data_IF_941074109873
#
_entry.id   IF_941074109873
#
_cell.length_a   1.000
_cell.length_b   1.000
_cell.length_c   1.000
_cell.angle_alpha   90.00
_cell.angle_beta   90.00
_cell.angle_gamma   90.00
#
_symmetry.space_group_name_H-M   'P 1'
#
loop_
_entity.id
_entity.type
_entity.pdbx_description
1 polymer ?
#
# COMPACT_ATOMS: atom_id res chain seq x y z
N UNK A 1 13.49 1.03 -2.55
CA UNK A 1 12.41 1.13 -1.37
C UNK A 1 11.37 1.86 -1.85
N UNK A 2 10.03 0.61 -1.65
CA UNK A 2 8.83 1.29 -2.22
C UNK A 2 8.07 1.69 -0.90
N UNK A 3 7.26 2.68 -1.49
CA UNK A 3 6.49 3.29 -0.23
C UNK A 3 5.34 2.75 -0.88
N UNK A 4 4.22 2.72 0.17
CA UNK A 4 2.98 2.33 1.12
C UNK A 4 1.79 3.46 0.62
N UNK A 5 0.85 3.21 0.05
CA UNK A 5 -0.11 4.39 0.41
C UNK A 5 -1.13 3.52 0.64
N UNK A 6 -2.24 3.89 1.33
CA UNK A 6 -3.40 3.37 1.30
C UNK A 6 -4.35 4.60 1.21
N UNK A 7 -5.69 4.10 -0.01
CA UNK A 7 -6.85 4.88 0.09
C UNK A 7 -7.29 5.54 1.30
N UNK A 8 -7.99 7.26 1.72
CA UNK A 8 -8.42 7.06 2.96
C UNK A 8 -9.46 6.76 2.51
N UNK A 9 -10.80 6.84 3.95
CA UNK A 9 -11.95 6.85 3.25
C UNK A 9 -12.48 8.07 2.81
N UNK A 10 -13.61 8.16 1.98
CA UNK A 10 -14.27 9.33 1.12
C UNK A 10 -15.00 10.04 2.51
N UNK A 11 -15.23 10.97 2.19
CA UNK A 11 -15.92 12.40 3.00
C UNK A 11 -15.20 12.96 3.69
N UNK A 12 -13.69 12.73 3.86
CA UNK A 12 -12.59 13.69 4.53
C UNK A 12 -12.09 14.75 3.71
N UNK A 13 -11.83 15.87 4.13
CA UNK A 13 -11.38 17.11 3.23
C UNK A 13 -9.91 16.79 3.38
N UNK A 14 -9.41 15.56 3.88
CA UNK A 14 -7.86 15.36 3.97
C UNK A 14 -7.31 14.82 2.53
N UNK A 15 -6.23 14.19 2.50
CA UNK A 15 -5.39 13.63 1.58
C UNK A 15 -6.29 12.38 1.15
N UNK A 16 -6.36 11.96 0.02
CA UNK A 16 -7.32 10.91 -0.20
C UNK A 16 -6.12 9.73 -0.05
N UNK A 17 -4.73 9.79 -0.01
CA UNK A 17 -3.95 8.58 0.39
C UNK A 17 -3.03 9.20 1.56
N UNK A 18 -3.04 7.93 2.37
CA UNK A 18 -1.94 7.98 3.65
C UNK A 18 -0.84 7.03 3.65
N UNK A 19 0.15 7.45 3.88
CA UNK A 19 1.32 6.92 3.72
C UNK A 19 1.58 5.97 4.94
N UNK A 20 1.55 4.32 4.50
CA UNK A 20 1.36 3.65 5.61
C UNK A 20 2.54 2.90 6.46
N UNK A 21 3.47 2.64 5.19
CA UNK A 21 4.75 1.97 5.16
C UNK A 21 5.83 2.10 3.97
N UNK A 22 7.04 1.97 4.19
CA UNK A 22 8.19 1.70 3.37
C UNK A 22 8.89 0.11 3.28
N UNK A 23 8.68 -0.44 1.97
CA UNK A 23 8.81 -2.06 1.56
C UNK A 23 10.23 -1.88 1.26
N UNK A 24 11.70 -2.80 1.78
CA UNK A 24 12.56 -2.64 1.25
C UNK A 24 13.00 -3.58 0.27
N UNK A 25 12.85 -3.46 -0.85
CA UNK A 25 12.43 -4.31 -1.93
C UNK A 25 12.45 -3.18 -3.22
N UNK A 26 12.81 -3.71 -4.63
CA UNK A 26 12.52 -3.09 -6.10
C UNK A 26 11.40 -4.09 -6.42
N UNK A 27 10.45 -5.16 -6.04
CA UNK A 27 9.52 -5.39 -6.45
C UNK A 27 8.65 -4.75 -5.88
N UNK A 28 7.52 -4.46 -7.24
CA UNK A 28 5.91 -4.25 -6.50
C UNK A 28 5.56 -5.27 -6.25
N UNK A 29 5.38 -6.19 -6.80
CA UNK A 29 4.98 -7.61 -5.96
C UNK A 29 5.43 -8.41 -4.79
N UNK A 30 6.40 -8.04 -4.95
CA UNK A 30 7.00 -8.47 -3.19
C UNK A 30 6.41 -7.15 -2.37
N UNK A 31 6.40 -5.70 -2.42
CA UNK A 31 5.85 -5.24 -1.58
C UNK A 31 4.37 -5.59 -1.13
N UNK A 32 3.67 -5.66 -2.43
CA UNK A 32 2.24 -5.76 -2.02
C UNK A 32 2.23 -7.06 -1.13
N UNK A 33 2.59 -8.19 -1.60
CA UNK A 33 2.73 -9.27 -0.81
C UNK A 33 3.08 -8.91 1.20
N UNK A 34 4.34 -8.93 1.19
CA UNK A 34 4.57 -8.16 2.98
C UNK A 34 3.82 -7.27 3.45
N UNK A 35 2.69 -6.46 3.03
CA UNK A 35 1.57 -5.66 3.04
C UNK A 35 0.34 -5.98 3.07
N UNK A 36 0.18 -7.56 3.35
CA UNK A 36 -0.88 -8.89 3.53
C UNK A 36 -1.21 -8.77 5.00
N UNK A 37 -2.30 -8.95 5.21
CA UNK A 37 -2.68 -9.85 6.88
C UNK A 37 -2.33 -11.14 7.20
N UNK A 38 -2.22 -11.89 5.97
CA UNK A 38 -1.38 -12.57 5.93
C UNK A 38 0.39 -12.97 6.29
N UNK A 39 0.83 -12.21 6.40
CA UNK A 39 2.28 -11.88 6.95
C UNK A 39 1.87 -11.10 8.18
N UNK A 40 2.83 -11.87 9.38
CA UNK A 40 2.80 -11.82 10.57
C UNK A 40 3.06 -10.19 10.85
N UNK A 41 4.45 -9.31 10.21
CA UNK A 41 4.91 -8.58 10.52
C UNK A 41 3.82 -7.38 9.93
N UNK A 42 3.08 -7.62 9.36
CA UNK A 42 2.12 -6.60 8.47
C UNK A 42 1.05 -6.71 9.70
N UNK A 43 0.47 -7.60 9.88
CA UNK A 43 -0.19 -7.55 10.80
C UNK A 43 -0.39 -7.03 12.15
N UNK A 44 1.14 -6.77 12.52
CA UNK A 44 1.54 -5.86 14.03
C UNK A 44 1.10 -4.52 13.60
N UNK A 45 1.20 -4.03 12.86
CA UNK A 45 1.44 -2.59 12.15
C UNK A 45 -0.14 -1.81 12.52
N UNK A 46 -1.08 -2.70 12.72
CA UNK A 46 -2.55 -2.28 12.59
C UNK A 46 -2.99 -1.93 11.40
N UNK A 47 -2.39 -1.86 10.24
CA UNK A 47 -3.09 -1.04 8.99
C UNK A 47 -3.54 -2.50 8.73
N UNK A 48 -5.04 -2.50 7.19
CA UNK A 48 -5.45 -3.27 6.70
C UNK A 48 -4.77 -3.77 5.55
N UNK A 49 -5.08 -4.87 4.66
CA UNK A 49 -3.84 -5.57 4.12
C UNK A 49 -4.69 -4.27 2.97
N UNK A 50 -3.10 -4.21 1.91
CA UNK A 50 -2.64 -3.30 0.78
C UNK A 50 -3.68 -3.95 -0.32
N UNK A 51 -4.81 -3.36 -0.75
CA UNK A 51 -5.83 -3.64 -1.81
C UNK A 51 -5.86 -2.49 -3.29
N UNK A 52 -6.60 -3.05 -3.69
CA UNK A 52 -7.00 -2.35 -5.21
C UNK A 52 -7.46 -0.87 -4.90
N UNK A 53 -7.05 0.40 -5.48
CA UNK A 53 -7.17 1.57 -5.12
C UNK A 53 -6.12 2.55 -4.34
N UNK A 54 -5.46 1.16 -3.41
CA UNK A 54 -4.22 1.90 -3.07
C UNK A 54 -2.90 2.32 -3.86
N UNK A 55 -2.16 3.00 -3.44
CA UNK A 55 -0.92 2.83 -4.51
C UNK A 55 0.41 2.67 -4.12
N UNK A 56 1.61 2.12 -4.79
CA UNK A 56 2.62 1.83 -4.55
C UNK A 56 3.71 2.71 -5.06
N UNK A 57 4.65 3.34 -4.41
CA UNK A 57 5.53 4.53 -5.11
C UNK A 57 7.36 4.12 -5.29
N UNK A 58 7.53 3.44 -6.08
CA UNK A 58 8.38 3.24 -6.53
C UNK A 58 9.13 4.25 -7.89
N UNK A 59 10.55 4.69 -7.06
CA UNK A 59 11.75 5.96 -7.93
C UNK A 59 10.76 6.89 -8.08
N UNK A 60 9.64 7.47 -7.68
CA UNK A 60 9.13 8.17 -8.32
C UNK A 60 7.83 8.16 -9.18
N UNK A 61 7.78 6.97 -9.63
CA UNK A 61 6.76 6.19 -10.01
C UNK A 61 5.62 5.78 -9.38
N UNK A 62 4.09 6.32 -9.48
CA UNK A 62 2.95 5.65 -8.84
C UNK A 62 2.57 4.55 -9.40
N UNK A 63 2.22 3.41 -9.03
CA UNK A 63 1.74 2.17 -8.89
C UNK A 63 0.16 1.99 -8.82
N UNK A 64 -0.78 2.25 -9.33
CA UNK A 64 -2.00 2.30 -9.14
C UNK A 64 -2.94 0.85 -8.89
N UNK A 65 -3.33 0.34 -8.12
CA UNK A 65 -3.59 -1.20 -8.38
C UNK A 65 -4.97 -1.84 -8.12
N UNK A 66 -5.12 -1.53 -9.41
CA UNK A 66 -6.40 -2.09 -10.27
C UNK A 66 -7.32 -3.51 -9.60
N UNK A 67 -8.39 -3.65 -9.68
CA UNK A 67 -9.30 -4.70 -9.30
C UNK A 67 -8.65 -5.82 -10.56
N UNK A 68 -8.49 -7.26 -10.28
CA UNK A 68 -8.27 -8.14 -11.52
C UNK A 68 -9.79 -8.31 -11.57
N UNK A 69 -9.80 -8.42 -13.26
CA UNK A 69 -11.00 -8.63 -14.09
C UNK A 69 -11.27 -10.35 -13.95
#
# INVERSE_FOLDING_TARGET
MIKIYHATEFGNNEKPYKHVADVDTDSIGKAFGATQNGDESWSEHGHRSTSSGDVLVQDGVAYFLVPTV
#
